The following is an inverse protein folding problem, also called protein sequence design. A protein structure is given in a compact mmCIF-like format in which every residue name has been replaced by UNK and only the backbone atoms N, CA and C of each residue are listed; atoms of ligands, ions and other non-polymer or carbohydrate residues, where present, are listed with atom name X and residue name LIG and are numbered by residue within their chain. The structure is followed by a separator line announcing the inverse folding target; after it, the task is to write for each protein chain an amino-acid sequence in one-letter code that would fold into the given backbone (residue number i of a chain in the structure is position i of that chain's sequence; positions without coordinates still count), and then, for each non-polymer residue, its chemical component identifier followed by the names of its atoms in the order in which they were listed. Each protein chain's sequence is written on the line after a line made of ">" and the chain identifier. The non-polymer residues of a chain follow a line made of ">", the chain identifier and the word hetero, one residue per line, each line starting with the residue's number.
data_IF_158672146256
#
_entry.id   IF_158672146256
#
_cell.length_a   1.000
_cell.length_b   1.000
_cell.length_c   1.000
_cell.angle_alpha   90.00
_cell.angle_beta   90.00
_cell.angle_gamma   90.00
#
_symmetry.space_group_name_H-M   'P 1'
#
loop_
_entity.id
_entity.type
_entity.pdbx_description
1 polymer ?
#
# COMPACT_ATOMS: atom_id res chain seq x y z
N UNK A 1 25.90 -70.78 -44.74
CA UNK A 1 24.80 -70.68 -44.08
C UNK A 1 25.26 -70.30 -42.45
N UNK A 2 26.07 -70.86 -41.96
CA UNK A 2 26.64 -70.41 -40.65
C UNK A 2 26.71 -69.04 -40.07
N UNK A 3 27.75 -68.46 -41.05
CA UNK A 3 28.40 -66.90 -41.16
C UNK A 3 27.23 -66.19 -41.38
N UNK A 4 26.15 -66.02 -42.23
CA UNK A 4 24.79 -64.89 -42.20
C UNK A 4 23.75 -65.27 -41.04
N UNK A 5 24.08 -66.70 -40.34
CA UNK A 5 23.00 -66.75 -38.81
C UNK A 5 23.84 -65.96 -38.16
N UNK A 6 25.15 -65.80 -38.13
CA UNK A 6 25.69 -65.56 -37.05
C UNK A 6 25.62 -63.59 -36.92
N UNK A 7 25.61 -63.33 -38.30
CA UNK A 7 25.94 -61.81 -38.77
C UNK A 7 24.72 -61.25 -38.47
N UNK A 8 23.45 -61.65 -38.94
CA UNK A 8 22.07 -61.38 -38.59
C UNK A 8 22.02 -61.72 -36.54
N UNK A 9 22.56 -62.67 -36.07
CA UNK A 9 22.17 -62.51 -34.36
C UNK A 9 22.81 -61.46 -33.99
N UNK A 10 24.09 -61.23 -34.35
CA UNK A 10 24.77 -59.64 -33.97
C UNK A 10 23.88 -58.30 -34.49
N UNK A 11 23.55 -58.23 -35.12
CA UNK A 11 22.69 -57.17 -36.30
C UNK A 11 21.07 -56.96 -35.01
N UNK A 12 20.73 -57.96 -34.44
CA UNK A 12 19.76 -58.16 -33.98
C UNK A 12 19.95 -57.46 -32.27
N UNK A 13 21.36 -57.89 -32.25
CA UNK A 13 22.16 -57.63 -30.76
C UNK A 13 22.47 -56.07 -30.40
N UNK A 14 22.80 -55.70 -31.56
CA UNK A 14 23.16 -54.39 -31.57
C UNK A 14 21.50 -53.34 -31.51
N UNK A 15 20.76 -54.22 -32.53
CA UNK A 15 19.52 -53.47 -32.45
C UNK A 15 19.06 -53.34 -31.20
N UNK A 16 19.08 -54.33 -30.07
CA UNK A 16 18.41 -54.57 -29.18
C UNK A 16 18.94 -53.37 -28.15
N UNK A 17 20.51 -53.69 -28.04
CA UNK A 17 21.23 -52.81 -26.97
C UNK A 17 21.16 -51.67 -27.57
N UNK A 18 20.86 -50.92 -28.66
CA UNK A 18 20.78 -49.62 -29.13
C UNK A 18 19.25 -49.29 -28.45
N UNK A 19 18.07 -49.73 -28.76
CA UNK A 19 16.85 -49.50 -28.86
C UNK A 19 16.66 -49.72 -26.85
N UNK A 20 17.61 -50.57 -26.40
CA UNK A 20 17.50 -50.73 -24.88
C UNK A 20 18.07 -49.43 -24.39
N UNK A 21 19.30 -49.30 -24.47
CA UNK A 21 19.57 -47.53 -24.03
C UNK A 21 18.53 -46.51 -24.26
N UNK A 22 18.22 -46.47 -25.58
CA UNK A 22 16.90 -45.30 -25.98
C UNK A 22 15.67 -45.22 -24.77
N UNK A 23 15.51 -46.49 -24.37
CA UNK A 23 14.26 -46.66 -23.30
C UNK A 23 14.28 -46.07 -22.14
N UNK A 24 15.96 -46.45 -21.77
CA UNK A 24 16.51 -46.33 -20.59
C UNK A 24 16.68 -44.18 -20.43
N UNK A 25 17.18 -43.89 -21.30
CA UNK A 25 17.42 -42.46 -21.71
C UNK A 25 15.87 -41.84 -21.55
N UNK A 26 14.35 -42.63 -22.06
CA UNK A 26 13.43 -41.85 -22.15
C UNK A 26 12.90 -41.82 -20.72
N UNK A 27 13.19 -43.20 -20.01
CA UNK A 27 12.55 -43.45 -18.46
C UNK A 27 13.38 -42.35 -17.73
N UNK A 28 14.58 -42.20 -18.07
CA UNK A 28 15.10 -41.18 -17.47
C UNK A 28 14.35 -39.77 -17.19
N UNK A 29 14.30 -39.52 -18.33
CA UNK A 29 13.58 -38.49 -19.08
C UNK A 29 12.53 -37.48 -18.74
N UNK A 30 11.56 -39.31 -18.10
CA UNK A 30 10.03 -38.96 -17.91
C UNK A 30 10.47 -38.63 -16.23
N UNK A 31 11.23 -39.35 -15.89
CA UNK A 31 11.34 -39.27 -14.40
C UNK A 31 11.61 -37.95 -14.12
N UNK A 32 12.59 -37.48 -15.34
CA UNK A 32 13.09 -35.90 -14.56
C UNK A 32 12.01 -34.97 -14.72
N UNK A 33 11.16 -35.04 -15.81
CA UNK A 33 9.60 -34.06 -16.03
C UNK A 33 8.94 -34.30 -14.84
N UNK A 34 8.79 -35.67 -14.37
CA UNK A 34 7.55 -35.59 -12.99
C UNK A 34 8.33 -34.95 -11.85
N UNK A 35 9.28 -34.88 -11.69
CA UNK A 35 9.81 -33.79 -10.61
C UNK A 35 9.67 -32.68 -10.76
N UNK A 36 9.87 -32.43 -11.56
CA UNK A 36 10.01 -30.80 -12.61
C UNK A 36 8.34 -30.12 -12.40
N UNK A 37 7.50 -31.38 -12.67
CA UNK A 37 5.79 -31.22 -12.50
C UNK A 37 5.61 -31.12 -10.93
N UNK A 38 6.22 -32.20 -10.48
CA UNK A 38 5.94 -31.78 -8.36
C UNK A 38 6.52 -30.52 -8.13
N UNK A 39 7.91 -30.16 -8.83
CA UNK A 39 8.08 -29.07 -8.06
C UNK A 39 7.31 -27.75 -8.44
N UNK A 40 6.99 -27.77 -9.86
CA UNK A 40 5.93 -27.00 -10.46
C UNK A 40 4.51 -26.79 -10.01
N UNK A 41 4.39 -27.57 -9.27
CA UNK A 41 3.03 -27.87 -8.17
C UNK A 41 3.03 -27.63 -6.92
N UNK A 42 4.27 -27.70 -6.41
CA UNK A 42 4.25 -26.59 -5.40
C UNK A 42 3.87 -25.22 -5.22
N UNK A 43 4.90 -24.87 -6.11
CA UNK A 43 4.93 -22.98 -6.64
C UNK A 43 3.98 -22.58 -6.98
N UNK A 44 3.40 -23.21 -7.52
CA UNK A 44 1.87 -22.86 -7.96
C UNK A 44 1.01 -22.77 -6.41
N UNK A 45 1.08 -23.69 -5.63
CA UNK A 45 0.07 -23.86 -4.58
C UNK A 45 0.47 -22.79 -3.64
N UNK A 46 1.94 -22.46 -3.20
CA UNK A 46 2.95 -21.30 -2.86
C UNK A 46 2.09 -19.81 -2.90
N UNK A 47 2.37 -19.48 -4.75
CA UNK A 47 1.61 -18.52 -5.49
C UNK A 47 0.51 -18.01 -5.00
N UNK A 48 -0.47 -19.67 -5.11
CA UNK A 48 -1.96 -19.21 -4.79
C UNK A 48 -2.18 -18.96 -3.17
N UNK A 49 -1.59 -18.84 -2.18
CA UNK A 49 -1.39 -18.81 -1.14
C UNK A 49 -1.14 -17.81 -0.70
N UNK A 50 -0.37 -17.32 -1.63
CA UNK A 50 0.63 -15.39 -1.17
C UNK A 50 -0.73 -14.55 -1.86
N UNK A 51 -1.12 -14.98 -3.16
CA UNK A 51 -2.24 -14.24 -3.55
C UNK A 51 -3.41 -14.27 -2.92
N UNK A 52 -3.79 -15.40 -2.20
CA UNK A 52 -4.85 -14.99 -1.28
C UNK A 52 -4.95 -14.73 0.16
N UNK A 53 -3.47 -14.66 0.53
CA UNK A 53 -3.18 -13.71 1.53
C UNK A 53 -3.44 -12.04 1.65
N UNK A 54 -2.41 -12.08 0.18
CA UNK A 54 -2.35 -10.18 -0.50
C UNK A 54 -4.36 -9.65 -0.44
N UNK A 55 -4.78 -10.41 -0.54
CA UNK A 55 -6.31 -10.44 -0.72
C UNK A 55 -6.90 -10.18 0.49
N UNK A 56 -6.43 -10.96 1.55
CA UNK A 56 -7.45 -10.41 2.92
C UNK A 56 -6.53 -9.49 3.18
N UNK A 57 -5.44 -9.08 3.28
CA UNK A 57 -4.82 -7.74 3.98
C UNK A 57 -5.42 -6.98 3.02
N UNK A 58 -5.57 -6.95 1.72
CA UNK A 58 -6.30 -5.85 1.13
C UNK A 58 -7.72 -5.57 1.71
N UNK A 59 -8.47 -6.43 1.99
CA UNK A 59 -9.72 -6.73 2.49
C UNK A 59 -10.09 -6.03 3.89
N UNK A 60 -8.69 -6.40 4.17
CA UNK A 60 -8.83 -5.82 5.56
C UNK A 60 -8.33 -4.52 6.00
N UNK A 61 -7.57 -3.97 4.93
CA UNK A 61 -7.05 -2.14 5.15
C UNK A 61 -8.34 -1.80 4.30
N UNK A 62 -9.18 -2.08 3.84
CA UNK A 62 -10.61 -1.55 2.93
C UNK A 62 -11.33 -1.31 4.51
N UNK A 63 -11.61 -2.29 4.78
CA UNK A 63 -12.81 -2.41 5.96
C UNK A 63 -12.00 -1.77 7.01
N UNK A 64 -10.87 -1.34 7.07
CA UNK A 64 -10.17 -0.30 8.28
C UNK A 64 -10.44 1.38 8.17
N UNK A 65 -10.26 1.62 6.86
CA UNK A 65 -10.29 2.55 6.21
C UNK A 65 -11.51 3.49 6.33
N UNK A 66 -12.69 2.23 5.99
CA UNK A 66 -14.09 2.41 5.74
C UNK A 66 -14.55 2.67 7.18
N UNK A 67 -14.13 2.16 7.87
CA UNK A 67 -14.28 2.26 9.95
C UNK A 67 -14.04 3.31 10.22
N UNK A 68 -12.46 3.41 9.86
CA UNK A 68 -11.85 5.04 10.13
C UNK A 68 -12.97 6.39 9.33
N UNK A 69 -12.64 5.89 7.83
CA UNK A 69 -13.65 7.03 7.43
C UNK A 69 -15.66 7.44 8.13
N UNK A 70 -15.76 6.27 8.33
CA UNK A 70 -17.23 6.13 9.21
C UNK A 70 -17.15 6.91 10.66
N UNK A 71 -16.46 6.92 11.25
CA UNK A 71 -16.17 7.14 12.64
C UNK A 71 -15.92 8.30 12.59
N UNK A 72 -14.92 8.94 11.42
CA UNK A 72 -14.64 10.43 11.18
C UNK A 72 -15.53 11.11 10.78
N UNK A 73 -16.57 10.24 9.98
CA UNK A 73 -18.42 11.27 9.67
C UNK A 73 -18.97 11.43 10.29
N UNK A 74 -19.32 10.29 11.69
CA UNK A 74 -19.68 10.33 12.74
C UNK A 74 -19.30 11.91 13.63
N UNK A 75 -18.24 11.91 14.01
CA UNK A 75 -17.58 13.05 14.64
C UNK A 75 -17.86 14.46 14.03
N UNK A 76 -17.79 14.67 12.78
CA UNK A 76 -18.45 15.61 11.91
C UNK A 76 -19.80 15.86 11.63
N UNK A 77 -20.53 15.12 12.01
CA UNK A 77 -21.81 15.03 11.77
C UNK A 77 -22.56 15.51 13.31
N UNK A 78 -22.07 16.09 14.36
CA UNK A 78 -22.00 17.03 15.60
C UNK A 78 -22.48 18.14 15.26
N UNK A 79 -23.68 18.69 15.29
CA UNK A 79 -23.83 20.06 15.24
C UNK A 79 -23.86 20.51 16.12
N UNK A 80 -22.79 21.51 16.39
CA UNK A 80 -22.22 22.78 17.18
C UNK A 80 -21.11 23.49 15.81
N UNK A 81 -22.21 24.46 15.62
CA UNK A 81 -21.89 25.72 14.85
C UNK A 81 -21.02 26.65 16.02
N UNK A 82 -19.45 26.25 16.03
CA UNK A 82 -18.90 27.55 16.87
C UNK A 82 -17.57 27.95 15.76
N UNK A 83 -18.37 29.24 15.44
CA UNK A 83 -17.00 30.26 14.81
C UNK A 83 -15.91 30.38 15.38
N UNK A 84 -14.98 29.35 15.76
CA UNK A 84 -13.42 29.64 16.07
C UNK A 84 -12.81 30.04 14.54
N UNK A 85 -12.26 31.52 14.95
CA UNK A 85 -11.50 32.06 13.68
C UNK A 85 -10.05 31.51 14.19
N UNK A 86 -9.74 30.58 13.42
CA UNK A 86 -8.83 29.53 12.95
C UNK A 86 -8.63 30.80 11.47
N UNK A 87 -7.61 31.25 11.51
CA UNK A 87 -6.54 31.46 10.49
C UNK A 87 -6.44 30.37 9.39
N UNK A 88 -6.85 31.01 7.66
CA UNK A 88 -7.44 30.30 7.45
C UNK A 88 -6.01 29.13 7.36
N UNK A 89 -6.45 27.50 7.82
CA UNK A 89 -5.72 26.85 7.50
C UNK A 89 -6.07 26.42 5.85
N UNK A 90 -4.33 26.49 5.57
CA UNK A 90 -3.93 26.45 4.36
C UNK A 90 -4.46 25.43 3.38
N UNK A 91 -5.53 25.16 2.47
CA UNK A 91 -5.92 24.16 2.05
C UNK A 91 -5.17 23.30 1.42
N UNK A 92 -4.56 22.25 2.09
CA UNK A 92 -3.80 21.14 1.59
C UNK A 92 -4.33 21.07 -0.18
N UNK A 93 -5.36 20.61 -0.06
CA UNK A 93 -6.48 20.11 -1.53
C UNK A 93 -6.59 21.31 -3.00
N UNK A 94 -5.97 22.53 -1.96
CA UNK A 94 -5.93 23.81 -2.71
C UNK A 94 -4.60 23.34 -3.46
N UNK A 95 -3.56 23.72 -3.02
CA UNK A 95 -1.80 23.26 -2.68
C UNK A 95 -1.95 22.37 -4.09
N UNK A 96 -2.30 21.14 -3.83
CA UNK A 96 -2.33 19.84 -4.26
C UNK A 96 -2.95 20.31 -5.67
N UNK A 97 -3.94 20.76 -6.17
CA UNK A 97 -4.85 21.41 -7.16
C UNK A 97 -4.01 21.95 -7.80
N UNK A 98 -3.43 23.10 -7.13
CA UNK A 98 -2.82 23.91 -7.66
C UNK A 98 -1.15 23.74 -8.15
N UNK A 99 -0.57 22.94 -7.71
CA UNK A 99 0.96 21.96 -7.90
C UNK A 99 0.34 20.92 -9.25
N UNK A 100 -0.62 20.48 -9.36
CA UNK A 100 -0.94 19.57 -10.46
C UNK A 100 -1.48 20.43 -11.63
N UNK A 101 -1.74 21.16 -11.63
CA UNK A 101 -2.19 22.10 -12.51
C UNK A 101 -0.80 22.97 -13.50
N UNK A 102 0.16 23.24 -12.19
CA UNK A 102 1.50 23.52 -12.82
C UNK A 102 1.89 22.63 -13.46
N UNK A 103 2.10 20.78 -12.74
CA UNK A 103 2.54 20.05 -13.85
C UNK A 103 2.24 20.08 -15.27
N UNK A 104 0.76 20.09 -15.41
CA UNK A 104 -0.25 19.62 -16.73
C UNK A 104 -0.11 21.37 -17.37
N UNK A 105 0.94 22.29 -16.87
CA UNK A 105 0.52 23.27 -17.92
C UNK A 105 2.17 23.23 -18.09
N UNK A 106 3.28 22.84 -17.31
CA UNK A 106 4.43 22.71 -17.61
C UNK A 106 4.78 21.04 -18.38
N UNK A 107 3.70 20.56 -18.82
CA UNK A 107 3.88 19.20 -19.53
C UNK A 107 3.33 19.66 -20.88
N UNK A 108 2.54 20.52 -21.23
CA UNK A 108 1.78 20.81 -22.24
C UNK A 108 2.16 21.91 -22.63
N UNK A 109 3.44 22.95 -22.06
CA UNK A 109 4.59 23.81 -22.72
C UNK A 109 5.21 22.78 -23.15
N UNK A 110 5.73 22.03 -22.87
CA UNK A 110 7.11 21.35 -23.29
C UNK A 110 6.81 20.73 -24.57
N UNK A 111 5.40 19.81 -24.30
CA UNK A 111 4.99 19.53 -25.68
C UNK A 111 4.72 20.25 -26.49
N UNK A 112 4.51 21.74 -26.73
CA UNK A 112 4.39 22.72 -27.71
C UNK A 112 5.43 23.36 -28.02
N UNK A 113 6.69 22.97 -27.14
CA UNK A 113 7.98 23.66 -27.84
C UNK A 113 8.65 22.38 -28.34
N UNK A 114 8.33 21.03 -28.34
CA UNK A 114 9.28 19.94 -28.86
C UNK A 114 8.34 20.19 -30.04
N UNK A 115 6.57 20.27 -30.47
CA UNK A 115 6.10 19.96 -31.46
C UNK A 115 6.82 21.17 -32.32
N UNK A 116 6.67 22.28 -31.97
CA UNK A 116 7.22 23.42 -32.59
C UNK A 116 8.37 23.40 -33.36
N UNK A 117 9.50 23.37 -32.44
CA UNK A 117 10.64 23.32 -32.80
C UNK A 117 10.77 21.75 -33.77
N UNK A 118 10.02 20.96 -33.82
CA UNK A 118 10.16 19.65 -34.77
C UNK A 118 9.53 20.11 -36.05
N UNK A 119 8.43 21.23 -36.04
CA UNK A 119 7.99 21.69 -37.22
C UNK A 119 8.78 22.54 -37.64
N UNK A 120 8.98 23.72 -37.15
CA UNK A 120 10.43 24.65 -37.91
C UNK A 120 11.40 24.06 -38.69
N UNK A 121 11.80 22.90 -38.19
CA UNK A 121 13.08 22.37 -38.39
C UNK A 121 12.82 21.18 -39.48
N UNK A 122 11.79 20.25 -39.43
CA UNK A 122 11.10 19.56 -40.60
C UNK A 122 10.96 20.96 -42.09
N UNK A 123 9.71 22.04 -41.88
CA UNK A 123 9.46 22.88 -42.66
C UNK A 123 11.02 23.19 -43.63
N UNK A 124 12.08 23.39 -42.33
CA UNK A 124 13.46 23.96 -43.01
C UNK A 124 14.26 22.94 -43.75
N UNK A 125 13.79 21.39 -43.80
CA UNK A 125 14.54 21.01 -44.44
C UNK A 125 13.87 20.20 -45.72
N UNK A 126 12.09 20.54 -45.67
CA UNK A 126 11.53 20.51 -46.77
C UNK A 126 11.64 21.45 -47.52
N UNK A 127 12.16 23.09 -46.93
CA UNK A 127 12.44 24.25 -47.72
C UNK A 127 13.73 23.83 -48.45
N UNK A 128 14.67 23.56 -47.77
CA UNK A 128 16.02 23.51 -48.67
C UNK A 128 15.69 21.82 -49.76
N UNK A 129 14.82 20.98 -49.10
CA UNK A 129 14.92 19.94 -50.49
C UNK A 129 14.02 20.53 -51.58
N UNK A 130 13.26 21.36 -51.39
CA UNK A 130 12.41 21.79 -52.48
C UNK A 130 13.36 22.54 -53.31
N UNK A 131 14.10 23.52 -52.77
CA UNK A 131 14.87 24.55 -53.38
C UNK A 131 16.25 23.94 -54.14
N UNK A 132 16.72 22.42 -53.70
CA UNK A 132 17.50 21.85 -54.78
C UNK A 132 17.51 21.54 -56.23
N UNK A 133 15.83 21.47 -56.36
CA UNK A 133 15.58 21.72 -58.33
C UNK A 133 15.93 19.74 -58.64
N UNK A 134 15.36 19.62 -59.79
CA UNK A 134 15.06 18.21 -60.28
C UNK A 134 16.44 17.94 -61.37
N UNK A 135 17.44 18.81 -61.37
CA UNK A 135 18.37 18.34 -61.83
C UNK A 135 20.31 19.19 -61.76
N UNK A 136 20.81 18.20 -61.09
CA UNK A 136 22.55 18.44 -61.35
C UNK A 136 23.10 17.53 -60.49
N UNK A 137 24.26 16.06 -61.24
CA UNK A 137 24.79 15.50 -60.70
C UNK A 137 25.10 15.03 -59.49
N UNK A 138 25.09 13.77 -59.19
CA UNK A 138 24.88 12.16 -59.42
C UNK A 138 24.97 11.51 -58.29
N UNK A 139 23.57 10.50 -58.72
CA UNK A 139 22.56 9.43 -57.54
C UNK A 139 23.74 9.70 -56.05
N UNK A 140 25.35 9.11 -55.80
CA UNK A 140 25.84 8.83 -55.10
C UNK A 140 25.91 10.73 -54.23
N UNK A 141 25.51 11.92 -55.06
CA UNK A 141 25.80 13.34 -53.96
C UNK A 141 24.51 13.10 -53.23
N UNK A 142 23.14 12.40 -53.97
CA UNK A 142 21.69 12.40 -53.25
C UNK A 142 21.49 11.49 -52.41
N UNK A 143 22.55 10.47 -52.58
CA UNK A 143 22.78 9.00 -51.24
C UNK A 143 23.54 9.82 -49.85
N UNK A 144 24.25 10.36 -50.37
CA UNK A 144 25.39 10.95 -49.32
C UNK A 144 24.57 11.99 -48.28
N UNK A 145 23.39 12.81 -49.10
CA UNK A 145 22.37 13.67 -48.71
C UNK A 145 21.34 13.20 -47.69
N UNK A 146 20.82 11.92 -48.31
CA UNK A 146 19.98 11.10 -47.43
C UNK A 146 20.40 10.31 -46.55
N UNK A 147 21.88 10.21 -46.45
CA UNK A 147 22.82 9.32 -45.22
C UNK A 147 23.05 10.49 -44.40
N UNK A 148 23.16 11.37 -44.84
CA UNK A 148 23.41 12.89 -43.18
C UNK A 148 21.87 13.16 -42.85
N UNK A 149 20.98 13.38 -43.88
CA UNK A 149 19.89 13.51 -42.79
C UNK A 149 19.26 12.24 -42.07
N UNK A 150 19.53 11.12 -42.70
CA UNK A 150 19.18 9.58 -41.45
C UNK A 150 20.31 9.69 -40.48
N UNK A 151 21.21 10.19 -40.10
CA UNK A 151 22.19 9.92 -39.45
C UNK A 151 21.99 11.44 -38.38
N UNK A 152 21.13 12.27 -38.59
CA UNK A 152 20.53 14.02 -38.14
C UNK A 152 19.46 13.19 -37.31
N UNK A 153 18.57 12.64 -38.08
CA UNK A 153 17.14 11.99 -37.62
C UNK A 153 17.48 10.90 -36.71
N UNK A 154 18.47 10.09 -37.00
CA UNK A 154 18.86 9.33 -35.43
C UNK A 154 19.54 9.75 -34.32
N UNK A 155 20.39 10.81 -34.50
CA UNK A 155 21.05 11.16 -33.75
C UNK A 155 19.62 12.27 -32.37
N UNK A 156 18.75 12.64 -33.14
CA UNK A 156 17.64 13.21 -32.77
C UNK A 156 17.03 12.43 -32.45
N UNK A 157 16.47 11.55 -32.70
CA UNK A 157 16.03 10.12 -31.72
C UNK A 157 16.53 9.52 -30.40
N UNK A 158 17.74 9.34 -30.52
CA UNK A 158 19.00 8.89 -29.32
C UNK A 158 19.26 10.07 -27.99
N UNK A 159 18.66 11.43 -28.34
CA UNK A 159 18.56 12.66 -27.93
C UNK A 159 17.36 13.12 -27.15
N UNK A 160 16.23 12.97 -27.78
CA UNK A 160 15.16 12.26 -27.06
C UNK A 160 14.50 10.95 -26.51
N UNK A 161 15.27 10.01 -26.60
CA UNK A 161 15.30 8.92 -25.63
C UNK A 161 16.06 9.02 -24.47
N UNK A 162 17.04 10.01 -24.71
CA UNK A 162 17.93 10.19 -23.61
C UNK A 162 16.83 11.11 -22.45
N UNK A 163 16.62 12.20 -22.93
CA UNK A 163 15.56 13.09 -22.30
C UNK A 163 14.23 12.54 -21.15
N UNK A 164 14.10 11.54 -21.94
CA UNK A 164 13.06 10.68 -21.28
C UNK A 164 13.53 9.51 -20.29
N UNK A 165 14.86 9.22 -20.28
CA UNK A 165 15.54 8.19 -19.45
C UNK A 165 15.58 8.87 -18.39
N UNK A 166 16.18 10.59 -18.24
CA UNK A 166 16.59 11.62 -17.37
C UNK A 166 15.42 11.79 -16.33
N UNK A 167 14.38 12.29 -17.50
CA UNK A 167 12.40 12.41 -16.75
C UNK A 167 12.19 11.14 -15.66
N UNK A 168 11.90 10.03 -16.32
CA UNK A 168 11.85 8.40 -15.29
C UNK A 168 12.92 8.53 -14.09
N UNK A 169 13.81 8.71 -14.49
CA UNK A 169 15.03 8.60 -12.78
C UNK A 169 14.59 9.63 -12.45
N UNK A 170 14.44 10.92 -12.56
CA UNK A 170 13.84 12.28 -11.65
C UNK A 170 12.47 11.70 -11.00
N UNK A 171 11.29 11.09 -11.74
CA UNK A 171 9.88 10.43 -11.31
C UNK A 171 10.14 9.37 -10.12
N UNK A 172 11.15 8.51 -10.52
CA UNK A 172 11.06 7.83 -9.40
C UNK A 172 11.60 8.53 -7.93
N UNK A 173 13.10 9.22 -8.46
CA UNK A 173 13.76 9.53 -7.03
C UNK A 173 12.22 10.78 -6.38
N UNK A 174 11.65 11.81 -7.21
CA UNK A 174 10.45 12.28 -6.40
C UNK A 174 9.24 11.28 -5.73
N UNK A 175 9.40 10.44 -6.48
CA UNK A 175 8.37 9.41 -5.55
C UNK A 175 8.92 8.53 -4.53
N UNK A 176 10.27 8.49 -4.38
CA UNK A 176 10.88 7.69 -3.01
C UNK A 176 10.52 8.87 -2.07
N UNK A 177 11.07 10.47 -2.20
CA UNK A 177 11.29 11.20 -1.69
C UNK A 177 9.75 11.45 -0.84
N UNK A 178 8.70 11.42 -1.69
CA UNK A 178 7.48 11.83 -1.33
C UNK A 178 6.90 10.03 -0.28
N UNK A 179 7.56 9.29 -0.45
CA UNK A 179 7.29 8.46 0.28
C UNK A 179 7.21 8.35 1.83
N UNK A 180 9.34 8.90 2.03
CA UNK A 180 9.65 9.37 3.19
C UNK A 180 8.65 10.27 3.96
N UNK A 181 8.54 11.34 3.29
CA UNK A 181 7.59 12.22 3.80
C UNK A 181 6.35 11.92 4.70
N UNK A 182 5.83 10.94 3.62
CA UNK A 182 4.33 10.49 4.19
C UNK A 182 4.65 10.13 5.36
N UNK A 183 5.99 8.84 5.26
CA UNK A 183 6.00 7.92 6.63
C UNK A 183 6.55 9.17 7.79
N UNK A 184 6.90 10.17 7.14
CA UNK A 184 7.32 11.41 9.18
C UNK A 184 5.99 11.93 9.34
N UNK A 185 4.92 12.29 8.31
CA UNK A 185 3.75 12.41 8.41
C UNK A 185 2.91 12.08 9.54
N UNK A 186 2.42 10.69 8.76
CA UNK A 186 2.51 9.53 9.85
C UNK A 186 3.03 9.49 11.32
N UNK A 187 3.62 9.71 11.59
CA UNK A 187 4.77 9.94 13.01
C UNK A 187 4.33 11.04 13.65
N UNK A 188 4.60 12.22 12.90
CA UNK A 188 4.31 13.38 13.76
C UNK A 188 2.20 13.36 14.03
N UNK A 189 1.45 13.00 12.89
CA UNK A 189 0.20 12.58 13.43
C UNK A 189 -0.09 11.96 15.13
N UNK A 190 0.40 11.14 15.05
CA UNK A 190 0.86 9.64 16.08
C UNK A 190 1.27 10.38 17.16
N UNK A 191 2.28 11.58 17.42
CA UNK A 191 2.75 12.39 18.26
C UNK A 191 1.86 13.17 18.72
N UNK A 192 1.14 14.18 17.57
CA UNK A 192 0.31 15.31 17.92
C UNK A 192 -1.23 14.24 18.74
N UNK A 193 -1.26 13.08 18.42
CA UNK A 193 -2.68 12.82 18.86
C UNK A 193 -2.03 12.09 20.38
N UNK A 194 -1.00 11.93 21.00
CA UNK A 194 -0.66 11.59 22.01
C UNK A 194 -0.67 12.96 23.01
N UNK A 195 0.02 14.05 22.26
CA UNK A 195 -0.53 15.46 22.83
C UNK A 195 -1.50 15.77 23.41
N UNK A 196 -2.14 16.18 22.42
CA UNK A 196 -3.94 15.89 22.65
C UNK A 196 -4.47 15.37 23.79
N UNK A 197 -4.59 13.66 23.58
CA UNK A 197 -4.77 13.00 24.99
C UNK A 197 -4.18 13.33 26.29
N UNK A 198 -3.05 13.73 26.33
CA UNK A 198 -2.67 14.20 27.64
C UNK A 198 -2.42 15.61 28.24
N UNK A 199 -2.63 16.80 27.13
CA UNK A 199 -3.92 18.00 27.55
C UNK A 199 -4.99 17.57 27.42
N UNK A 200 -5.71 16.87 26.83
CA UNK A 200 -6.94 16.59 27.33
C UNK A 200 -6.99 16.01 28.83
N UNK A 201 -6.51 15.14 29.10
CA UNK A 201 -6.31 14.27 30.12
C UNK A 201 -6.12 14.72 31.37
N UNK A 202 -5.11 16.06 31.32
CA UNK A 202 -5.10 16.94 32.40
C UNK A 202 -6.18 18.16 33.03
N UNK A 203 -6.69 18.58 31.30
CA UNK A 203 -7.58 19.14 31.87
C UNK A 203 -9.10 17.90 32.71
N UNK A 204 -9.08 17.21 32.27
CA UNK A 204 -10.35 16.03 32.65
C UNK A 204 -9.58 15.41 34.26
N UNK A 205 -8.76 15.37 34.34
CA UNK A 205 -8.10 14.82 35.82
C UNK A 205 -8.83 16.45 36.55
N UNK A 206 -8.26 16.97 36.56
CA UNK A 206 -8.20 18.67 37.04
C UNK A 206 -9.94 18.72 37.67
N UNK A 207 -10.57 18.93 36.49
CA UNK A 207 -12.05 19.39 36.51
C UNK A 207 -12.92 18.15 37.23
N UNK A 208 -12.63 16.84 37.02
CA UNK A 208 -13.24 15.67 37.58
C UNK A 208 -13.10 15.05 38.80
N UNK A 209 -11.14 15.99 39.71
CA UNK A 209 -11.37 15.89 40.86
C UNK A 209 -12.08 17.42 42.09
N UNK A 210 -12.24 18.28 41.08
CA UNK A 210 -13.40 19.61 41.15
C UNK A 210 -14.63 18.90 41.50
N UNK A 211 -15.25 18.13 40.50
CA UNK A 211 -16.72 18.01 40.64
C UNK A 211 -16.88 16.60 41.50
N UNK A 212 -16.12 15.64 41.24
CA UNK A 212 -16.33 14.88 42.45
C UNK A 212 -16.12 15.30 43.66
N UNK A 213 -15.64 16.47 44.38
CA UNK A 213 -15.90 16.77 45.67
C UNK A 213 -16.95 17.05 45.66
N UNK A 214 -18.06 17.47 44.56
CA UNK A 214 -19.58 18.39 45.12
C UNK A 214 -20.60 17.41 44.24
N UNK A 215 -19.90 16.20 43.64
CA UNK A 215 -21.19 15.73 43.10
C UNK A 215 -21.23 14.20 42.98
N UNK A 216 -20.28 13.25 44.01
CA UNK A 216 -20.56 12.08 44.87
C UNK A 216 -21.41 12.09 45.90
N UNK A 217 -22.38 12.83 45.94
CA UNK A 217 -23.66 12.64 46.88
C UNK A 217 -24.98 12.39 46.08
N UNK A 218 -24.84 11.88 44.48
CA UNK A 218 -26.03 11.49 44.17
C UNK A 218 -25.92 10.10 42.92
N UNK A 219 -25.98 8.86 43.19
CA UNK A 219 -26.40 8.53 42.10
C UNK A 219 -25.66 6.81 42.04
N UNK A 220 -26.92 6.22 42.79
CA UNK A 220 -27.56 5.30 43.01
C UNK A 220 -26.74 3.37 42.30
N UNK A 221 -26.60 2.18 43.28
CA UNK A 221 -26.58 1.40 43.20
C UNK A 221 -25.81 0.33 41.64
N UNK A 222 -25.15 0.03 41.87
CA UNK A 222 -24.53 -0.84 43.20
C UNK A 222 -24.89 -2.20 43.66
N UNK A 223 -24.41 -3.21 44.09
CA UNK A 223 -24.49 -4.61 44.59
C UNK A 223 -25.35 -4.21 46.10
N UNK A 224 -26.47 -4.71 45.90
CA UNK A 224 -27.19 -5.05 46.96
C UNK A 224 -26.78 -5.24 48.69
N UNK A 225 -26.36 -4.78 49.43
CA UNK A 225 -26.05 -5.57 50.48
C UNK A 225 -27.19 -4.92 51.85
N UNK A 226 -27.64 -6.33 51.90
CA UNK A 226 -28.65 -5.85 52.94
C UNK A 226 -28.20 -6.03 54.54
N UNK A 227 -28.12 -5.08 55.13
CA UNK A 227 -27.56 -5.01 56.65
C UNK A 227 -28.77 -5.15 57.47
N UNK A 228 -28.60 -6.09 58.36
CA UNK A 228 -29.05 -6.71 59.55
C UNK A 228 -29.22 -6.16 60.89
N UNK A 229 -29.89 -5.69 61.40
CA UNK A 229 -29.55 -5.23 62.58
C UNK A 229 -29.80 -5.59 63.82
N UNK A 230 -28.67 -6.15 64.97
CA UNK A 230 -29.34 -7.13 65.82
C UNK A 230 -29.55 -6.15 67.05
N UNK A 231 -30.51 -5.78 67.93
CA UNK A 231 -30.25 -5.56 69.07
C UNK A 231 -30.38 -6.19 70.14
N UNK A 232 -29.39 -6.36 70.90
CA UNK A 232 -29.52 -6.94 72.05
C UNK A 232 -30.08 -6.39 73.59
N UNK A 233 -30.16 -7.01 73.73
CA UNK A 233 -31.04 -6.29 75.14
C UNK A 233 -30.76 -6.92 76.39
N UNK A 234 -29.56 -6.93 76.95
CA UNK A 234 -29.66 -7.57 78.33
C UNK A 234 -29.99 -6.35 79.37
N UNK A 235 -30.41 -7.50 80.32
CA UNK A 235 -30.82 -6.96 81.68
C UNK A 235 -29.59 -7.62 83.01
N UNK A 236 -29.18 -6.16 83.19
CA UNK A 236 -27.81 -6.90 84.30
C UNK A 236 -28.34 -6.33 85.83
N UNK A 237 -28.53 -7.34 86.84
CA UNK A 237 -28.57 -6.77 88.31
C UNK A 237 -26.90 -7.17 88.86
N UNK A 238 -26.72 -6.40 89.93
CA UNK A 238 -25.16 -6.46 90.30
C UNK A 238 -24.03 -7.23 89.68
N UNK A 239 -23.74 -6.54 88.44
CA UNK A 239 -23.09 -6.49 87.52
C UNK A 239 -22.62 -7.89 86.85
N UNK A 240 -23.64 -8.97 87.22
CA UNK A 240 -24.09 -10.10 86.75
C UNK A 240 -25.33 -10.26 85.55
N UNK A 241 -25.37 -10.69 84.39
CA UNK A 241 -26.27 -10.75 83.06
C UNK A 241 -27.14 -11.96 83.69
N UNK A 242 -28.67 -11.46 84.10
CA UNK A 242 -29.98 -12.47 84.11
C UNK A 242 -30.22 -12.35 83.31
N UNK A 243 -30.65 -12.01 82.26
CA UNK A 243 -31.58 -12.46 81.01
C UNK A 243 -30.85 -11.48 79.49
N UNK A 244 -30.79 -12.35 78.51
CA UNK A 244 -30.45 -11.87 77.11
C UNK A 244 -31.53 -12.18 76.25
N UNK A 245 -32.14 -11.29 75.58
CA UNK A 245 -33.15 -11.37 74.34
C UNK A 245 -32.40 -10.34 73.16
N UNK A 246 -32.67 -11.09 71.91
CA UNK A 246 -31.68 -10.58 70.62
C UNK A 246 -33.12 -10.41 69.75
N UNK A 247 -33.45 -8.90 69.18
CA UNK A 247 -34.09 -8.97 68.14
C UNK A 247 -33.84 -7.92 66.90
N UNK A 248 -34.52 -8.73 65.68
CA UNK A 248 -33.87 -8.53 64.46
C UNK A 248 -34.75 -7.78 63.57
N UNK A 249 -34.27 -6.46 63.55
CA UNK A 249 -35.38 -6.01 62.66
C UNK A 249 -34.27 -5.60 61.23
N UNK A 250 -35.11 -6.58 59.70
CA UNK A 250 -34.73 -5.74 58.52
C UNK A 250 -35.06 -4.33 58.44
N UNK A 251 -34.17 -3.42 58.49
CA UNK A 251 -34.54 -2.02 57.79
C UNK A 251 -34.09 -2.35 56.30
N UNK A 252 -34.91 -2.93 55.33
CA UNK A 252 -34.28 -2.35 53.73
C UNK A 252 -34.64 -0.89 53.84
N UNK A 253 -33.84 -0.17 53.16
CA UNK A 253 -34.22 0.82 52.56
C UNK A 253 -33.77 0.86 51.16
#
# INVERSE_FOLDING_TARGET
>A
QIDNARLAADDFRTKFETEQALRMSVESDINGLRRVLDELTLARADLEMQIENLKEELAYLKKNHEEELNALRGQVGGEISVEMDAAPGVDLTKILAEMREQYESLAEKNRRDAEQWFFSKVSGLTAAAARAGPGAGTLADTEARYGTQLAQLQALITSVEEQLGELRCDMERQNQEYRVLLDVKCRLEQEIATYRRLLEGEDAHISSQYSSAMSSHSGRDVMTTSRQVRTIVEEVQDGKVVSSREQVALTTR
#
